data_IF_487168790189
#
_entry.id   IF_487168790189
#
_cell.length_a   1.000
_cell.length_b   1.000
_cell.length_c   1.000
_cell.angle_alpha   90.00
_cell.angle_beta   90.00
_cell.angle_gamma   90.00
#
_symmetry.space_group_name_H-M   'P 1'
#
loop_
_entity.id
_entity.type
_entity.pdbx_description
1 polymer ?
#
# COMPACT_ATOMS: atom_id res chain seq x y z
N UNK A 1 -31.48 -26.11 5.01
CA UNK A 1 -30.01 -26.58 5.88
C UNK A 1 -28.76 -25.50 5.74
N UNK A 2 -28.31 -25.13 6.18
CA UNK A 2 -26.92 -24.55 6.19
C UNK A 2 -25.90 -25.69 6.75
N UNK A 3 -25.35 -26.02 5.58
CA UNK A 3 -24.09 -26.22 5.40
C UNK A 3 -23.24 -25.26 6.50
N UNK A 4 -22.82 -24.99 7.48
CA UNK A 4 -22.45 -24.09 8.52
C UNK A 4 -21.10 -24.95 8.30
N UNK A 5 -20.20 -24.96 7.38
CA UNK A 5 -19.80 -25.23 6.43
C UNK A 5 -17.93 -25.99 7.09
N UNK A 6 -17.39 -26.67 7.47
CA UNK A 6 -16.70 -26.67 8.62
C UNK A 6 -15.28 -25.75 8.14
N UNK A 7 -15.33 -25.23 7.21
CA UNK A 7 -14.70 -23.73 6.56
C UNK A 7 -14.58 -22.64 7.23
N UNK A 8 -16.01 -22.54 7.59
CA UNK A 8 -16.50 -21.43 8.88
C UNK A 8 -15.86 -21.97 10.12
N UNK A 9 -15.91 -23.14 10.81
CA UNK A 9 -15.70 -23.06 12.11
C UNK A 9 -13.59 -23.35 12.20
N UNK A 10 -13.06 -23.73 11.13
CA UNK A 10 -11.30 -23.42 10.63
C UNK A 10 -11.60 -22.02 10.87
N UNK A 11 -11.52 -21.09 9.58
CA UNK A 11 -11.69 -19.67 9.70
C UNK A 11 -12.14 -18.98 10.75
N UNK A 12 -12.67 -18.89 11.93
CA UNK A 12 -13.02 -18.52 12.74
C UNK A 12 -12.30 -19.10 13.97
N UNK A 13 -11.50 -20.28 13.97
CA UNK A 13 -10.23 -20.75 14.98
C UNK A 13 -9.51 -20.64 14.24
N UNK A 14 -8.89 -19.84 13.24
CA UNK A 14 -7.63 -18.51 12.70
C UNK A 14 -7.66 -17.47 13.18
N UNK A 15 -9.35 -16.88 13.26
CA UNK A 15 -8.80 -15.69 13.36
C UNK A 15 -8.87 -15.34 14.74
N UNK A 16 -9.68 -16.57 15.90
CA UNK A 16 -9.60 -16.13 17.12
C UNK A 16 -8.27 -16.42 17.81
N UNK A 17 -7.63 -17.20 17.41
CA UNK A 17 -6.17 -17.78 17.41
C UNK A 17 -5.43 -16.63 16.96
N UNK A 18 -5.74 -15.75 16.11
CA UNK A 18 -5.04 -14.59 15.22
C UNK A 18 -4.76 -13.39 16.62
N UNK A 19 -6.27 -13.33 16.68
CA UNK A 19 -6.77 -11.80 17.26
C UNK A 19 -6.05 -12.40 19.10
N UNK A 20 -6.48 -13.39 19.77
CA UNK A 20 -5.61 -13.75 21.04
C UNK A 20 -4.16 -13.29 21.22
N UNK A 21 -3.18 -13.75 19.73
CA UNK A 21 -2.03 -13.71 19.78
C UNK A 21 -1.62 -11.96 19.74
N UNK A 22 -0.64 -11.98 20.80
CA UNK A 22 -0.14 -10.69 20.81
C UNK A 22 1.15 -10.86 20.03
N UNK A 23 2.07 -12.05 19.54
CA UNK A 23 2.73 -11.77 18.83
C UNK A 23 2.36 -11.27 16.98
N UNK A 24 1.29 -12.43 17.08
CA UNK A 24 0.95 -12.79 15.24
C UNK A 24 0.21 -10.82 14.88
N UNK A 25 -0.19 -10.14 16.17
CA UNK A 25 -0.35 -8.73 15.45
C UNK A 25 0.20 -8.02 15.80
N UNK A 26 1.46 -8.00 16.55
CA UNK A 26 2.78 -7.43 16.40
C UNK A 26 3.48 -7.55 14.84
N UNK A 27 3.79 -8.69 14.65
CA UNK A 27 4.23 -9.56 12.97
C UNK A 27 3.07 -8.90 12.38
N UNK A 28 2.09 -8.35 12.22
CA UNK A 28 1.30 -7.91 10.97
C UNK A 28 1.45 -6.72 10.63
N UNK A 29 1.59 -5.86 11.97
CA UNK A 29 1.72 -4.64 12.07
C UNK A 29 3.37 -4.14 11.20
N UNK A 30 3.93 -4.92 11.87
CA UNK A 30 5.47 -5.07 11.06
C UNK A 30 5.49 -4.88 9.43
N UNK A 31 4.42 -6.00 9.09
CA UNK A 31 4.60 -5.86 7.72
C UNK A 31 3.59 -4.58 6.61
N UNK A 32 2.83 -4.65 7.48
CA UNK A 32 1.66 -3.10 7.37
C UNK A 32 2.61 -1.71 7.17
N UNK A 33 3.40 -1.54 8.38
CA UNK A 33 4.07 -0.08 8.58
C UNK A 33 5.29 -0.66 7.51
N UNK A 34 6.04 -1.62 7.02
CA UNK A 34 7.18 -1.80 6.22
C UNK A 34 6.78 -1.57 4.76
N UNK A 35 5.65 -1.59 4.67
CA UNK A 35 4.08 -1.52 3.09
C UNK A 35 4.02 -0.17 3.03
N UNK A 36 3.73 0.27 4.11
CA UNK A 36 3.03 1.60 4.26
C UNK A 36 4.38 2.71 3.48
N UNK A 37 5.95 2.41 4.90
CA UNK A 37 7.04 3.13 4.67
C UNK A 37 7.89 2.91 3.08
N UNK A 38 7.24 1.49 2.76
CA UNK A 38 8.02 1.79 1.05
C UNK A 38 6.99 2.65 0.38
N UNK A 39 5.53 2.27 0.15
CA UNK A 39 5.31 3.12 -0.69
C UNK A 39 5.44 4.32 -0.30
N UNK A 40 5.70 4.53 0.86
CA UNK A 40 4.76 6.24 1.48
C UNK A 40 6.83 7.13 1.00
N UNK A 41 7.76 6.14 1.20
CA UNK A 41 9.17 6.68 0.69
C UNK A 41 8.98 6.98 -0.68
N UNK A 42 9.04 6.01 -1.45
CA UNK A 42 8.51 5.70 -3.13
C UNK A 42 7.53 7.29 -3.35
N UNK A 43 6.29 6.96 -2.96
CA UNK A 43 5.51 8.26 -2.95
C UNK A 43 5.51 9.30 -2.58
N UNK A 44 6.77 9.82 -1.60
CA UNK A 44 6.85 11.03 -0.81
C UNK A 44 8.24 11.33 -1.67
N UNK A 45 9.18 10.37 -1.75
CA UNK A 45 10.84 10.81 -2.24
C UNK A 45 10.84 10.68 -3.81
N UNK A 46 10.17 9.41 -4.34
CA UNK A 46 10.43 9.13 -5.75
C UNK A 46 9.01 10.24 -6.31
N UNK A 47 7.90 11.51 -6.12
CA UNK A 47 7.51 12.09 -6.45
C UNK A 47 8.41 13.28 -7.01
N UNK A 48 8.31 13.97 -5.44
CA UNK A 48 8.80 15.21 -5.40
C UNK A 48 10.41 15.82 -5.80
N UNK A 49 11.51 14.31 -5.38
CA UNK A 49 12.46 14.67 -5.77
C UNK A 49 12.79 14.27 -7.65
N UNK A 50 12.12 12.86 -7.68
CA UNK A 50 11.38 12.87 -9.38
C UNK A 50 11.51 13.91 -10.45
N UNK A 51 10.44 14.61 -10.04
CA UNK A 51 9.95 15.37 -10.61
C UNK A 51 10.99 17.03 -10.76
N UNK A 52 11.36 17.23 -9.27
CA UNK A 52 12.17 18.82 -9.33
C UNK A 52 13.57 18.49 -10.18
N UNK A 53 13.93 17.16 -9.96
CA UNK A 53 15.32 16.64 -10.40
C UNK A 53 15.15 16.91 -12.09
N UNK A 54 13.73 16.07 -12.62
CA UNK A 54 13.48 16.20 -14.05
C UNK A 54 13.01 17.88 -14.33
N UNK A 55 12.36 18.52 -13.50
CA UNK A 55 11.30 19.24 -13.94
C UNK A 55 12.19 21.00 -13.46
N UNK A 56 12.48 21.67 -13.96
CA UNK A 56 13.25 23.11 -13.68
C UNK A 56 11.54 23.82 -12.71
N UNK A 57 11.68 23.80 -11.68
CA UNK A 57 11.12 24.86 -10.15
C UNK A 57 10.10 25.47 -10.75
N UNK A 58 8.36 24.85 -10.96
CA UNK A 58 7.62 25.66 -10.82
C UNK A 58 6.47 25.24 -12.24
N UNK A 59 6.77 24.47 -13.09
CA UNK A 59 6.14 24.10 -14.19
C UNK A 59 5.80 22.08 -14.32
N UNK A 60 5.74 21.20 -13.22
CA UNK A 60 5.66 20.12 -13.38
C UNK A 60 4.15 19.74 -14.55
N UNK A 61 3.06 19.99 -13.85
CA UNK A 61 2.06 19.93 -14.00
C UNK A 61 1.72 20.56 -15.76
N UNK A 62 2.43 21.20 -16.45
CA UNK A 62 2.23 21.48 -17.84
C UNK A 62 3.55 20.73 -18.61
N UNK A 63 4.15 20.05 -18.14
CA UNK A 63 5.19 19.33 -19.11
C UNK A 63 4.64 18.35 -19.30
N UNK A 64 3.94 17.37 -18.19
CA UNK A 64 3.30 16.27 -17.98
C UNK A 64 2.10 16.11 -19.01
N UNK A 65 1.10 17.22 -18.73
CA UNK A 65 0.01 17.22 -19.53
C UNK A 65 -0.26 17.53 -21.05
N UNK A 66 1.59 18.02 -21.26
CA UNK A 66 2.01 18.57 -22.76
C UNK A 66 2.54 16.98 -23.61
N UNK A 67 3.32 16.32 -22.42
CA UNK A 67 3.72 14.89 -23.02
C UNK A 67 2.68 13.97 -22.62
N UNK A 68 1.17 13.80 -22.21
CA UNK A 68 0.10 13.16 -22.30
C UNK A 68 -0.62 13.56 -23.61
N UNK A 69 -0.67 14.90 -24.08
CA UNK A 69 -0.99 15.33 -25.23
C UNK A 69 -0.59 14.77 -26.08
N UNK A 70 0.86 15.04 -26.31
CA UNK A 70 1.22 14.41 -27.56
C UNK A 70 1.87 13.09 -27.71
N UNK A 71 1.35 12.00 -26.85
CA UNK A 71 1.40 10.29 -27.35
C UNK A 71 0.20 10.03 -27.65
N UNK A 72 -1.56 10.45 -27.31
CA UNK A 72 -2.05 10.23 -28.33
C UNK A 72 -3.39 10.86 -27.90
#
# INVERSE_FOLDING_TARGET
MVKHGFFYRVFDLYYDGFKNMTLGKTLWAVILIKLFIMFFILKLFFFPNYIKENAKKGSEDKFIATEMLNRN
#
